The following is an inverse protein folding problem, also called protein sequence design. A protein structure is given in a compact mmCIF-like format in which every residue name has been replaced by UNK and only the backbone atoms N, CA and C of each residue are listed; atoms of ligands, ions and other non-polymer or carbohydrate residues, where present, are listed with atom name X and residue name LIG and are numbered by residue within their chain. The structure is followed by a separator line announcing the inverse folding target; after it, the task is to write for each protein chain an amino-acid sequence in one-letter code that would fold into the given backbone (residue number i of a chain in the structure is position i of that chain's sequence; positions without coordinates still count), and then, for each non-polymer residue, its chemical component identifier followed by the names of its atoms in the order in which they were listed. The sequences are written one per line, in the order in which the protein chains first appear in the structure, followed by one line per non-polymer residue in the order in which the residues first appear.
data_IF_409414577569
#
_entry.id   IF_409414577569
#
_cell.length_a   1.000
_cell.length_b   1.000
_cell.length_c   1.000
_cell.angle_alpha   90.00
_cell.angle_beta   90.00
_cell.angle_gamma   90.00
#
_symmetry.space_group_name_H-M   'P 1'
#
loop_
_entity.id
_entity.type
_entity.pdbx_description
1 polymer ?
#
# COMPACT_ATOMS: atom_id res chain seq x y z
N UNK A 1 -7.10 -36.85 -3.28
CA UNK A 1 -6.31 -35.95 -4.41
C UNK A 1 -4.90 -36.07 -3.92
N UNK A 2 -4.44 -36.33 -4.70
CA UNK A 2 -2.89 -36.35 -4.41
C UNK A 2 -1.94 -35.26 -4.69
N UNK A 3 -1.49 -34.79 -3.62
CA UNK A 3 -0.71 -33.21 -3.25
C UNK A 3 0.39 -33.76 -4.22
N UNK A 4 1.00 -35.04 -4.80
CA UNK A 4 2.23 -35.17 -5.35
C UNK A 4 2.32 -34.26 -7.02
N UNK A 5 0.87 -33.86 -7.28
CA UNK A 5 0.70 -34.08 -8.86
C UNK A 5 0.76 -32.17 -8.52
N UNK A 6 0.19 -31.52 -7.41
CA UNK A 6 0.57 -29.82 -7.63
C UNK A 6 2.03 -29.18 -7.17
N UNK A 7 2.77 -30.28 -7.02
CA UNK A 7 4.03 -29.64 -6.50
C UNK A 7 5.30 -30.38 -7.97
N UNK A 8 4.75 -31.47 -8.85
CA UNK A 8 5.33 -31.71 -9.87
C UNK A 8 5.19 -30.57 -10.87
N UNK A 9 3.97 -29.64 -11.13
CA UNK A 9 3.64 -28.87 -12.14
C UNK A 9 4.77 -27.41 -12.05
N UNK A 10 4.78 -27.30 -10.31
CA UNK A 10 5.61 -26.05 -10.01
C UNK A 10 7.46 -26.55 -10.15
N UNK A 11 7.62 -27.38 -9.67
CA UNK A 11 9.35 -27.64 -10.39
C UNK A 11 9.61 -28.15 -11.27
N UNK A 12 8.97 -28.18 -12.26
CA UNK A 12 8.99 -28.51 -14.05
C UNK A 12 9.00 -26.74 -14.33
N UNK A 13 8.67 -26.26 -13.86
CA UNK A 13 8.85 -24.61 -14.78
C UNK A 13 10.27 -23.39 -13.77
N UNK A 14 10.41 -24.17 -12.48
CA UNK A 14 11.69 -23.73 -12.21
C UNK A 14 13.04 -24.20 -12.54
N UNK A 15 12.80 -25.12 -13.56
CA UNK A 15 13.82 -25.80 -13.96
C UNK A 15 14.62 -26.88 -13.10
N UNK A 16 14.04 -27.56 -12.07
CA UNK A 16 14.96 -28.63 -11.44
C UNK A 16 13.95 -30.11 -11.59
N UNK A 17 15.03 -30.72 -11.75
CA UNK A 17 15.07 -32.25 -12.31
C UNK A 17 14.23 -33.11 -11.34
N UNK A 18 13.15 -33.55 -11.07
CA UNK A 18 12.21 -34.43 -10.77
C UNK A 18 12.71 -35.41 -10.09
N UNK A 19 14.33 -35.47 -9.94
CA UNK A 19 14.67 -36.83 -9.10
C UNK A 19 15.29 -36.60 -7.75
N UNK A 20 14.60 -35.45 -7.04
CA UNK A 20 14.75 -35.83 -5.83
C UNK A 20 13.37 -36.50 -5.29
N UNK A 21 13.07 -37.05 -4.20
CA UNK A 21 12.59 -38.28 -3.60
C UNK A 21 12.15 -37.04 -2.57
N UNK A 22 11.35 -35.93 -2.66
CA UNK A 22 11.15 -35.05 -1.31
C UNK A 22 9.89 -35.64 -0.61
N UNK A 23 10.65 -36.57 0.37
CA UNK A 23 9.42 -36.37 1.38
C UNK A 23 9.56 -35.86 2.42
N UNK A 24 9.83 -34.53 2.50
CA UNK A 24 9.43 -33.59 3.34
C UNK A 24 8.29 -32.82 2.55
N UNK A 25 7.11 -33.13 3.06
CA UNK A 25 6.03 -32.11 2.98
C UNK A 25 6.31 -31.06 3.36
N UNK A 26 7.05 -29.93 3.05
CA UNK A 26 6.96 -28.55 3.49
C UNK A 26 5.60 -28.53 3.68
N UNK A 27 5.58 -27.89 4.32
CA UNK A 27 3.98 -27.44 5.09
C UNK A 27 4.19 -26.01 4.25
N UNK A 28 4.32 -25.67 3.09
CA UNK A 28 4.33 -24.30 2.13
C UNK A 28 3.13 -24.47 1.77
N UNK A 29 2.23 -23.61 2.42
CA UNK A 29 1.03 -23.21 1.61
C UNK A 29 1.55 -22.71 -0.16
N UNK A 30 0.93 -23.23 -0.98
CA UNK A 30 1.30 -23.23 -2.30
C UNK A 30 0.72 -21.61 -2.48
N UNK A 31 -0.03 -20.97 -1.52
CA UNK A 31 -0.76 -19.73 -1.75
C UNK A 31 0.26 -18.60 -1.39
N UNK A 32 1.44 -18.80 -0.74
CA UNK A 32 2.39 -17.75 -0.23
C UNK A 32 3.38 -17.83 -1.46
N UNK A 33 3.81 -18.27 -2.33
CA UNK A 33 4.61 -18.70 -3.36
C UNK A 33 4.50 -18.51 -5.18
N UNK A 34 3.01 -18.75 -5.40
CA UNK A 34 2.85 -18.37 -7.09
C UNK A 34 2.42 -16.67 -6.91
N UNK A 35 3.42 -15.73 -7.10
CA UNK A 35 3.85 -14.49 -7.22
C UNK A 35 4.57 -14.46 -8.85
N UNK A 36 3.77 -14.06 -10.24
CA UNK A 36 4.21 -13.51 -11.13
C UNK A 36 4.56 -12.25 -11.27
N UNK A 37 5.77 -12.07 -11.66
CA UNK A 37 5.35 -10.79 -12.13
C UNK A 37 6.52 -10.67 -13.13
N UNK A 38 5.88 -9.53 -14.18
CA UNK A 38 6.36 -8.72 -15.71
C UNK A 38 6.49 -7.21 -15.58
N UNK A 39 7.80 -7.59 -16.17
CA UNK A 39 8.84 -5.93 -16.02
C UNK A 39 8.51 -5.33 -17.75
N UNK A 40 8.26 -3.93 -17.99
CA UNK A 40 8.25 -3.18 -18.83
C UNK A 40 9.84 -3.31 -19.67
N UNK A 41 9.73 -2.77 -20.72
CA UNK A 41 11.34 -2.31 -20.96
C UNK A 41 12.25 -1.85 -20.03
N UNK A 42 11.54 -0.45 -19.56
CA UNK A 42 12.09 0.41 -18.48
C UNK A 42 12.37 -0.13 -17.37
N UNK A 43 11.97 -1.37 -16.90
CA UNK A 43 12.25 -2.09 -16.05
C UNK A 43 10.95 -1.98 -14.65
N UNK A 44 10.10 -1.31 -15.14
CA UNK A 44 8.83 -0.76 -14.33
C UNK A 44 8.30 -2.06 -14.14
N UNK A 45 7.17 -2.52 -12.85
CA UNK A 45 6.90 -3.56 -12.64
C UNK A 45 5.37 -3.05 -13.06
N UNK A 46 4.96 -3.65 -14.56
CA UNK A 46 4.08 -3.72 -15.45
C UNK A 46 2.64 -4.99 -15.06
N UNK A 47 2.80 -6.14 -14.76
CA UNK A 47 1.90 -7.25 -14.21
C UNK A 47 2.24 -7.95 -13.03
N UNK A 48 1.28 -7.74 -12.36
CA UNK A 48 1.44 -9.03 -11.14
C UNK A 48 0.49 -9.71 -11.47
N UNK A 49 0.54 -11.62 -10.86
CA UNK A 49 -0.56 -12.20 -11.07
C UNK A 49 -0.35 -12.84 -9.98
N UNK A 50 -1.50 -13.36 -8.98
CA UNK A 50 -1.46 -13.84 -7.76
C UNK A 50 -2.14 -14.61 -7.44
N UNK A 51 -2.00 -15.87 -7.06
CA UNK A 51 -2.76 -16.94 -6.37
C UNK A 51 -3.45 -16.54 -5.52
N UNK A 52 -4.72 -16.43 -5.06
CA UNK A 52 -5.54 -16.23 -4.06
C UNK A 52 -6.36 -16.74 -3.06
N UNK A 53 -6.20 -17.85 -3.86
CA UNK A 53 -6.99 -19.27 -3.11
C UNK A 53 -6.57 -20.38 -3.23
N UNK A 54 -7.11 -21.74 -2.62
CA UNK A 54 -6.79 -23.27 -2.90
C UNK A 54 -7.87 -23.18 -4.05
N UNK A 55 -7.87 -24.44 -5.38
CA UNK A 55 -9.07 -24.69 -5.85
C UNK A 55 -10.08 -25.02 -5.07
N UNK A 56 -12.06 -24.01 -5.67
CA UNK A 56 -12.70 -24.43 -4.74
C UNK A 56 -13.52 -25.23 -5.75
N UNK A 57 -14.30 -25.89 -4.98
CA UNK A 57 -15.13 -27.07 -5.32
C UNK A 57 -14.66 -28.59 -6.20
N UNK A 58 -15.15 -28.44 -7.09
CA UNK A 58 -14.60 -29.45 -8.52
C UNK A 58 -13.70 -29.17 -8.81
N UNK A 59 -13.15 -27.54 -9.02
CA UNK A 59 -11.98 -27.02 -9.60
C UNK A 59 -11.12 -27.78 -9.68
N UNK A 60 -10.02 -27.81 -10.50
CA UNK A 60 -8.74 -28.32 -10.60
C UNK A 60 -7.45 -27.39 -10.60
N UNK A 61 -7.89 -26.08 -10.23
CA UNK A 61 -6.60 -24.72 -10.71
C UNK A 61 -7.61 -23.87 -9.71
N UNK A 62 -6.48 -22.88 -9.02
CA UNK A 62 -6.62 -21.87 -8.01
C UNK A 62 -7.22 -20.82 -8.70
N UNK A 63 -7.96 -19.78 -7.64
CA UNK A 63 -7.79 -18.48 -8.48
C UNK A 63 -6.96 -17.50 -7.98
N UNK A 64 -7.22 -16.53 -9.34
CA UNK A 64 -5.88 -15.71 -9.54
C UNK A 64 -7.05 -14.27 -9.52
N UNK A 65 -5.73 -13.08 -9.06
CA UNK A 65 -5.93 -11.82 -9.50
C UNK A 65 -4.79 -11.39 -9.79
N UNK A 66 -4.58 -10.64 -11.47
CA UNK A 66 -3.92 -10.08 -11.85
C UNK A 66 -4.13 -8.82 -11.87
N UNK A 67 -3.24 -8.04 -12.14
CA UNK A 67 -2.84 -6.06 -11.78
C UNK A 67 -1.92 -5.64 -12.83
N UNK A 68 -2.46 -5.05 -13.99
CA UNK A 68 -1.53 -4.43 -14.55
C UNK A 68 -1.44 -3.09 -14.43
N UNK A 69 -0.30 -2.55 -14.55
CA UNK A 69 -0.02 -1.20 -14.13
C UNK A 69 0.17 -0.25 -15.41
N UNK A 70 0.35 1.00 -15.78
CA UNK A 70 0.61 1.75 -17.17
C UNK A 70 1.63 2.78 -16.13
N UNK A 71 2.31 3.16 -16.95
CA UNK A 71 3.52 4.44 -16.68
C UNK A 71 3.38 5.67 -17.71
N UNK A 72 3.38 6.80 -16.71
CA UNK A 72 4.17 7.83 -17.54
C UNK A 72 4.96 7.77 -18.25
N UNK A 73 5.47 8.61 -18.99
CA UNK A 73 6.62 8.78 -19.75
C UNK A 73 7.90 8.98 -18.76
N UNK A 74 7.38 9.38 -17.68
CA UNK A 74 8.78 9.30 -16.58
C UNK A 74 8.98 8.24 -15.49
N UNK A 75 8.33 7.29 -15.51
CA UNK A 75 7.91 6.60 -14.94
C UNK A 75 6.92 6.36 -13.69
N UNK A 76 6.59 7.63 -13.60
CA UNK A 76 5.13 7.32 -12.69
C UNK A 76 4.04 6.43 -12.94
N UNK A 77 3.72 5.24 -12.08
CA UNK A 77 2.40 4.74 -12.19
C UNK A 77 1.20 5.54 -12.99
N UNK A 78 0.74 5.59 -14.11
CA UNK A 78 -0.19 6.31 -14.57
C UNK A 78 -1.74 5.60 -14.48
N UNK A 79 -1.81 3.76 -13.87
CA UNK A 79 -2.87 3.67 -13.50
C UNK A 79 -2.72 1.77 -13.45
N UNK A 80 -4.04 1.23 -12.88
CA UNK A 80 -4.23 0.13 -12.47
C UNK A 80 -4.98 -0.43 -12.71
N UNK A 81 -5.00 -1.67 -13.81
CA UNK A 81 -6.38 -2.37 -13.82
C UNK A 81 -6.39 -3.84 -13.11
N UNK A 82 -7.32 -3.79 -12.01
CA UNK A 82 -7.32 -5.69 -11.69
C UNK A 82 -8.13 -6.02 -12.26
N UNK A 83 -7.89 -7.47 -12.63
CA UNK A 83 -9.15 -8.74 -12.66
C UNK A 83 -8.95 -9.87 -12.07
N UNK A 84 -10.46 -10.02 -11.90
CA UNK A 84 -10.54 -11.34 -10.92
C UNK A 84 -10.90 -12.70 -11.75
N UNK A 85 -10.33 -13.56 -11.44
CA UNK A 85 -10.09 -14.94 -12.24
C UNK A 85 -10.73 -15.65 -11.20
N UNK A 86 -12.15 -16.10 -11.29
CA UNK A 86 -13.16 -16.90 -9.98
C UNK A 86 -13.03 -18.80 -10.97
N UNK A 87 -12.82 -19.03 -11.60
CA UNK A 87 -12.92 -19.99 -12.67
C UNK A 87 -10.95 -20.37 -13.50
N UNK A 88 -10.60 -21.34 -12.60
CA UNK A 88 -9.86 -21.95 -13.45
C UNK A 88 -9.07 -22.14 -14.65
N UNK A 89 -8.73 -20.91 -14.91
CA UNK A 89 -7.66 -20.22 -15.45
C UNK A 89 -7.30 -19.05 -16.34
N UNK A 90 -6.18 -18.36 -16.34
CA UNK A 90 -5.60 -17.20 -16.31
C UNK A 90 -6.62 -16.64 -17.98
N UNK A 91 -7.09 -17.39 -18.40
CA UNK A 91 -7.87 -17.09 -19.94
C UNK A 91 -9.62 -17.30 -19.54
N UNK A 92 -9.93 -17.95 -18.44
CA UNK A 92 -11.23 -17.98 -18.18
C UNK A 92 -11.79 -16.70 -18.28
N UNK A 93 -13.01 -16.70 -17.59
CA UNK A 93 -14.02 -15.71 -17.24
C UNK A 93 -13.88 -14.65 -16.14
N UNK A 94 -12.82 -13.74 -17.06
CA UNK A 94 -12.56 -12.20 -15.60
C UNK A 94 -13.48 -11.32 -15.32
N UNK A 95 -13.80 -11.16 -13.71
CA UNK A 95 -14.54 -9.86 -13.76
C UNK A 95 -13.21 -8.98 -13.40
N UNK A 96 -14.23 -7.72 -13.04
CA UNK A 96 -13.25 -6.11 -13.11
C UNK A 96 -12.82 -6.36 -11.99
N UNK A 97 -12.20 -6.09 -11.43
CA UNK A 97 -11.37 -5.65 -10.06
C UNK A 97 -11.34 -4.28 -9.91
N UNK A 98 -10.66 -3.33 -8.85
CA UNK A 98 -10.24 -1.99 -8.73
C UNK A 98 -9.71 -1.88 -10.12
N UNK A 99 -10.25 -0.29 -10.78
CA UNK A 99 -9.44 0.47 -11.96
C UNK A 99 -9.26 1.59 -11.17
N UNK A 100 -8.36 2.42 -11.84
CA UNK A 100 -7.26 3.68 -11.07
C UNK A 100 -6.39 4.24 -12.07
N UNK A 101 -7.11 5.62 -12.22
CA UNK A 101 -6.35 6.07 -13.09
C UNK A 101 -5.11 7.60 -12.48
N UNK A 102 -4.38 7.65 -12.51
CA UNK A 102 -3.20 8.55 -11.70
C UNK A 102 -2.65 9.46 -12.63
N UNK A 103 -3.12 10.73 -11.99
CA UNK A 103 -2.67 12.08 -12.90
C UNK A 103 -1.62 12.48 -12.26
N UNK A 104 -0.43 13.19 -12.80
CA UNK A 104 0.14 14.23 -11.42
C UNK A 104 1.02 15.34 -12.16
N UNK A 105 1.44 16.00 -11.77
CA UNK A 105 1.85 17.61 -12.54
C UNK A 105 3.05 17.54 -13.07
N UNK A 106 3.76 18.62 -13.62
CA UNK A 106 5.03 18.84 -14.06
C UNK A 106 6.54 18.12 -13.36
N UNK A 107 6.28 17.85 -11.54
CA UNK A 107 6.83 17.63 -10.71
C UNK A 107 6.48 16.31 -10.34
N UNK A 108 6.09 15.29 -11.24
CA UNK A 108 5.39 13.97 -10.82
C UNK A 108 4.78 13.80 -9.46
N UNK A 109 3.81 14.74 -8.99
CA UNK A 109 3.26 14.56 -8.40
C UNK A 109 2.12 14.38 -8.29
N UNK A 110 1.26 13.68 -7.52
CA UNK A 110 -0.28 13.34 -7.39
C UNK A 110 -1.40 14.81 -7.55
N UNK A 111 -1.80 15.14 -9.19
CA UNK A 111 -2.41 15.88 -9.00
C UNK A 111 -4.69 15.83 -8.34
N UNK A 112 -5.32 14.84 -8.35
CA UNK A 112 -6.72 14.49 -8.06
C UNK A 112 -6.81 14.66 -7.14
N UNK A 113 -7.21 16.03 -6.59
CA UNK A 113 -7.74 16.55 -5.57
C UNK A 113 -6.31 16.63 -4.59
N UNK A 114 -4.90 16.39 -4.47
CA UNK A 114 -4.02 16.82 -4.25
C UNK A 114 -3.48 18.21 -4.46
N UNK A 115 -3.40 18.93 -3.17
CA UNK A 115 -3.06 20.36 -3.32
C UNK A 115 -1.31 20.87 -2.47
N UNK A 116 -0.99 21.68 -3.15
CA UNK A 116 0.69 21.78 -2.70
C UNK A 116 1.03 22.89 -2.31
N UNK A 117 1.46 23.76 -1.64
CA UNK A 117 2.24 24.77 -1.64
C UNK A 117 3.42 25.32 -2.14
N UNK A 118 3.85 26.67 -2.07
CA UNK A 118 4.89 26.97 -3.06
C UNK A 118 6.32 26.16 -3.26
N UNK A 119 6.57 25.47 -1.38
CA UNK A 119 8.00 24.59 -1.67
C UNK A 119 7.16 23.28 -2.29
N UNK A 120 6.50 22.79 -2.16
CA UNK A 120 6.04 21.78 -2.92
C UNK A 120 5.41 20.36 -1.95
N UNK A 121 5.37 20.95 -0.92
CA UNK A 121 4.85 20.14 0.75
C UNK A 121 3.39 20.17 0.05
N UNK A 122 2.72 18.99 0.55
CA UNK A 122 1.40 18.62 0.46
C UNK A 122 0.77 19.25 1.40
N UNK A 123 -0.35 20.41 1.35
CA UNK A 123 -1.09 21.24 1.94
C UNK A 123 -2.62 20.37 2.25
N UNK A 124 -3.27 19.07 1.38
CA UNK A 124 -4.64 18.54 0.80
C UNK A 124 -4.37 16.90 0.47
N UNK A 125 -4.79 16.45 1.19
CA UNK A 125 -4.59 15.51 0.75
C UNK A 125 -6.16 14.77 0.53
N UNK A 126 -6.67 14.60 -0.59
CA UNK A 126 -8.10 14.32 -0.75
C UNK A 126 -8.84 12.84 -0.21
N UNK A 127 -10.19 13.11 -0.08
CA UNK A 127 -11.20 12.14 0.83
C UNK A 127 -10.69 10.90 0.30
N UNK A 128 -10.65 10.67 -0.83
CA UNK A 128 -10.82 9.03 -1.26
C UNK A 128 -9.36 8.44 -1.01
N UNK A 129 -8.36 9.41 -0.50
CA UNK A 129 -7.12 8.61 0.17
C UNK A 129 -6.85 9.17 1.40
N UNK A 130 -8.03 9.41 2.19
CA UNK A 130 -7.71 9.36 3.72
C UNK A 130 -8.46 8.57 4.05
N UNK A 131 -7.61 8.63 5.55
CA UNK A 131 -7.95 7.29 6.54
C UNK A 131 -9.24 6.93 7.04
N UNK A 132 -10.19 8.05 6.96
CA UNK A 132 -11.90 8.00 7.27
C UNK A 132 -12.41 8.95 5.91
N UNK A 133 -12.42 8.00 4.72
CA UNK A 133 -13.15 9.56 3.02
C UNK A 133 -14.33 10.01 4.15
N UNK A 134 -15.30 9.39 5.15
CA UNK A 134 -16.56 9.79 5.25
C UNK A 134 -16.29 11.48 5.87
N UNK A 135 -14.96 11.89 6.36
CA UNK A 135 -15.06 13.52 6.88
C UNK A 135 -14.23 14.39 6.14
N UNK A 136 -14.34 14.08 4.50
CA UNK A 136 -13.83 15.05 3.78
C UNK A 136 -12.22 14.68 3.79
N UNK A 137 -11.62 15.49 3.36
CA UNK A 137 -9.98 16.04 2.81
C UNK A 137 -9.60 16.08 4.17
N UNK A 138 -8.29 15.59 3.91
CA UNK A 138 -7.26 16.13 5.43
C UNK A 138 -6.71 17.75 4.76
N UNK A 139 -6.34 18.43 5.79
CA UNK A 139 -5.33 19.82 5.70
C UNK A 139 -4.46 18.95 6.06
N UNK A 140 -3.07 20.26 5.82
CA UNK A 140 -2.02 19.91 6.43
C UNK A 140 -1.15 21.09 6.51
N UNK A 141 -0.61 21.71 7.39
CA UNK A 141 0.31 22.71 7.60
C UNK A 141 1.31 22.32 8.10
N UNK A 142 2.24 23.48 8.02
CA UNK A 142 3.86 22.96 8.41
C UNK A 142 4.32 24.31 9.09
N UNK A 143 5.20 24.20 9.79
CA UNK A 143 6.45 24.82 10.29
C UNK A 143 7.68 25.00 9.42
N UNK A 144 8.42 26.27 9.24
CA UNK A 144 9.26 26.60 8.51
C UNK A 144 10.00 25.68 8.08
N UNK A 145 10.72 24.72 9.04
CA UNK A 145 11.44 23.82 9.15
C UNK A 145 11.32 22.70 8.09
N UNK A 146 9.43 22.33 7.71
CA UNK A 146 8.82 21.41 7.17
C UNK A 146 8.80 20.33 7.71
N UNK A 147 8.33 20.32 9.11
CA UNK A 147 8.11 19.37 9.80
C UNK A 147 6.39 19.70 9.98
N UNK A 148 5.03 18.57 10.24
CA UNK A 148 3.64 19.15 10.65
C UNK A 148 3.22 19.50 11.56
N UNK A 149 3.00 20.81 11.45
CA UNK A 149 2.96 21.56 12.53
C UNK A 149 0.72 21.34 13.11
N UNK A 150 -0.06 21.29 12.37
CA UNK A 150 -1.48 21.09 12.02
C UNK A 150 -1.69 19.59 10.86
N UNK A 151 -2.95 19.08 11.54
CA UNK A 151 -3.53 17.85 10.65
C UNK A 151 -4.81 17.97 11.17
N UNK A 152 -5.73 18.59 10.11
CA UNK A 152 -7.46 18.43 10.46
C UNK A 152 -7.99 17.49 9.19
N UNK A 153 -9.08 16.83 9.62
CA UNK A 153 -9.92 15.69 9.24
C UNK A 153 -10.95 15.96 9.52
N UNK A 154 -12.13 16.55 8.72
CA UNK A 154 -13.49 16.67 9.28
C UNK A 154 -13.54 17.71 10.87
N UNK A 155 -14.17 17.44 11.60
CA UNK A 155 -14.14 18.49 12.91
C UNK A 155 -12.72 17.78 13.99
N UNK A 156 -11.96 16.91 13.33
CA UNK A 156 -10.65 16.60 14.14
C UNK A 156 -9.76 17.20 13.62
N UNK A 157 -8.99 17.90 14.57
CA UNK A 157 -7.64 18.78 14.55
C UNK A 157 -6.50 18.40 15.43
N UNK A 158 -5.22 18.26 14.76
CA UNK A 158 -4.25 17.31 15.65
C UNK A 158 -3.17 18.85 15.76
N UNK A 159 -2.32 19.31 16.55
CA UNK A 159 -1.74 20.40 16.47
C UNK A 159 -0.22 19.50 17.00
N UNK A 160 0.74 20.56 16.67
CA UNK A 160 2.07 19.80 17.24
C UNK A 160 2.80 20.92 17.79
N UNK A 161 3.42 21.06 18.99
CA UNK A 161 4.64 21.81 19.22
C UNK A 161 5.84 21.14 19.39
N UNK A 162 6.93 21.95 18.95
CA UNK A 162 8.74 21.12 19.10
C UNK A 162 9.10 21.63 20.21
N UNK A 163 10.41 20.98 20.59
CA UNK A 163 11.02 21.63 21.27
C UNK A 163 12.30 21.91 20.97
N UNK A 164 13.35 22.41 21.55
CA UNK A 164 14.44 23.05 20.90
C UNK A 164 15.08 22.41 19.58
N UNK A 165 15.22 21.26 19.63
CA UNK A 165 15.47 20.22 19.02
C UNK A 165 14.92 19.93 17.96
N UNK A 166 13.83 20.44 17.57
CA UNK A 166 12.84 19.97 16.84
C UNK A 166 11.76 19.14 16.92
N UNK A 167 12.18 18.26 18.11
CA UNK A 167 10.98 16.93 18.16
C UNK A 167 10.17 17.46 18.70
N UNK A 168 8.93 16.29 18.27
CA UNK A 168 7.87 16.92 18.95
C UNK A 168 7.31 16.46 20.62
N UNK A 169 7.22 18.18 21.28
CA UNK A 169 7.13 18.15 22.65
C UNK A 169 5.66 17.65 23.36
N UNK A 170 4.87 18.61 22.10
CA UNK A 170 3.54 18.43 22.62
C UNK A 170 2.36 18.20 21.06
N UNK A 171 1.25 17.05 21.46
CA UNK A 171 0.63 16.73 20.84
C UNK A 171 -0.71 17.07 21.32
N UNK A 172 -1.64 18.12 20.51
CA UNK A 172 -2.86 18.19 20.94
C UNK A 172 -4.12 18.12 19.77
N UNK A 173 -4.63 16.82 20.42
CA UNK A 173 -6.06 16.66 19.19
C UNK A 173 -7.67 17.53 20.19
N UNK A 174 -7.62 18.29 19.10
CA UNK A 174 -9.43 18.58 19.52
C UNK A 174 -10.48 17.93 18.36
N UNK A 175 -11.30 17.81 19.21
CA UNK A 175 -12.30 17.25 18.58
C UNK A 175 -13.83 17.62 19.18
N UNK A 176 -14.86 17.37 18.60
CA UNK A 176 -16.21 17.71 18.98
C UNK A 176 -16.57 17.70 20.58
N UNK A 177 -16.05 16.51 20.94
CA UNK A 177 -16.12 15.45 22.24
C UNK A 177 -15.29 16.65 23.12
N UNK A 178 -14.00 17.18 22.71
CA UNK A 178 -13.21 17.77 23.83
C UNK A 178 -11.87 17.54 23.35
N UNK A 179 -10.76 18.43 24.18
CA UNK A 179 -9.46 18.45 23.74
C UNK A 179 -8.83 16.90 24.48
N UNK A 180 -7.49 16.99 24.13
CA UNK A 180 -6.51 15.88 24.51
C UNK A 180 -5.17 16.36 24.46
N UNK A 181 -4.40 16.39 25.15
CA UNK A 181 -3.04 16.88 24.99
C UNK A 181 -1.75 15.92 25.68
N UNK A 182 -1.23 15.52 24.57
CA UNK A 182 0.14 14.41 25.10
C UNK A 182 1.30 15.36 25.00
N UNK A 183 2.59 15.28 25.88
CA UNK A 183 3.40 16.08 26.58
C UNK A 183 4.93 14.74 26.66
N UNK A 184 5.23 14.79 25.46
CA UNK A 184 6.51 14.06 25.52
C UNK A 184 7.98 14.85 26.36
N UNK A 185 8.63 13.58 27.21
CA UNK A 185 9.40 14.09 27.55
C UNK A 185 10.64 13.43 27.75
N UNK A 186 11.61 14.05 26.72
CA UNK A 186 12.79 13.59 26.10
C UNK A 186 14.30 13.74 27.67
N UNK A 187 14.76 12.69 27.94
CA UNK A 187 15.99 12.24 29.07
C UNK A 187 17.59 12.34 28.28
N UNK A 188 17.58 12.26 27.08
CA UNK A 188 18.69 12.13 25.88
C UNK A 188 17.99 13.09 24.77
N UNK A 189 19.27 13.25 23.86
CA UNK A 189 19.41 13.40 22.17
C UNK A 189 18.59 12.33 21.04
N UNK A 190 17.94 11.32 21.56
CA UNK A 190 17.38 10.48 20.85
C UNK A 190 15.97 11.37 20.08
N UNK A 191 15.45 10.79 19.48
CA UNK A 191 13.97 11.08 19.36
C UNK A 191 12.74 10.36 19.62
N UNK A 192 13.22 9.29 20.77
CA UNK A 192 12.46 8.32 21.92
C UNK A 192 12.09 9.01 23.07
N UNK A 193 11.01 9.60 23.44
CA UNK A 193 10.67 9.94 24.73
C UNK A 193 11.15 8.59 25.61
N UNK A 194 11.60 9.80 26.62
CA UNK A 194 11.36 8.72 28.09
C UNK A 194 10.48 8.17 28.66
N UNK A 195 9.09 9.43 29.19
CA UNK A 195 7.82 9.18 29.05
C UNK A 195 6.92 10.09 28.61
N UNK A 196 5.49 9.87 28.45
CA UNK A 196 4.76 10.69 27.80
C UNK A 196 3.55 10.56 28.76
N UNK A 197 3.49 11.96 29.05
CA UNK A 197 2.30 12.34 30.16
C UNK A 197 0.66 12.67 28.88
N UNK A 198 -0.36 12.53 29.62
CA UNK A 198 -2.21 12.70 28.75
C UNK A 198 -2.54 14.16 29.88
#
# INVERSE_FOLDING_TARGET
MDLSLFASAIATTAGLTPDVDVTEVLDANPLDFDHRYTYDKAGNLAKVENLTGPPVGEATVSPYVVREYTFTAKGARAGLSETIHGDDTLTGTATTGKTLTLTYDSADRPTDGYVYDVFGRQTTVPAADAPDPGKGNISLAYFDIDLPQEITQGDTTTTFALDVSARRLTQTTTTPTGTMTTTQHYADGSDNPAWVEL
#
